data_IF_761902408211
#
_entry.id   IF_761902408211
#
_cell.length_a   1.000
_cell.length_b   1.000
_cell.length_c   1.000
_cell.angle_alpha   90.00
_cell.angle_beta   90.00
_cell.angle_gamma   90.00
#
_symmetry.space_group_name_H-M   'P 1'
#
loop_
_entity.id
_entity.type
_entity.pdbx_description
1 polymer ?
#
# COMPACT_ATOMS: atom_id res chain seq x y z
N UNK A 1 -16.52 -23.40 3.21
CA UNK A 1 -17.14 -25.20 3.94
C UNK A 1 -15.82 -25.76 3.06
N UNK A 2 -15.45 -25.88 1.92
CA UNK A 2 -13.89 -27.14 1.45
C UNK A 2 -12.81 -27.39 2.47
N UNK A 3 -12.40 -26.33 2.63
CA UNK A 3 -11.27 -27.28 4.14
C UNK A 3 -11.57 -27.49 5.32
N UNK A 4 -13.05 -27.41 5.70
CA UNK A 4 -13.51 -28.29 7.08
C UNK A 4 -13.89 -29.93 6.55
N UNK A 5 -14.21 -29.96 5.34
CA UNK A 5 -14.64 -31.41 4.18
C UNK A 5 -13.28 -32.17 4.24
N UNK A 6 -12.44 -31.34 3.89
CA UNK A 6 -10.80 -32.17 3.75
C UNK A 6 -10.35 -32.35 5.09
N UNK A 7 -10.40 -31.34 6.18
CA UNK A 7 -9.62 -31.56 7.42
C UNK A 7 -10.38 -32.57 7.96
N UNK A 8 -11.86 -32.85 7.81
CA UNK A 8 -13.08 -34.28 8.14
C UNK A 8 -12.56 -35.37 7.42
N UNK A 9 -12.47 -35.09 5.95
CA UNK A 9 -12.27 -36.38 5.47
C UNK A 9 -11.14 -37.07 5.86
N UNK A 10 -9.56 -36.47 5.75
CA UNK A 10 -7.95 -36.75 6.61
C UNK A 10 -8.32 -37.21 7.87
N UNK A 11 -9.32 -37.21 8.30
CA UNK A 11 -9.59 -37.32 10.29
C UNK A 11 -10.48 -38.47 9.73
N UNK A 12 -11.15 -38.81 9.35
CA UNK A 12 -12.15 -39.79 9.06
C UNK A 12 -11.33 -41.35 8.29
N UNK A 13 -10.19 -40.43 7.61
CA UNK A 13 -9.17 -41.53 6.60
C UNK A 13 -8.36 -42.28 7.68
N UNK A 14 -7.91 -41.22 8.19
CA UNK A 14 -6.81 -41.96 9.77
C UNK A 14 -7.95 -43.09 10.57
N UNK A 15 -8.87 -42.32 10.73
CA UNK A 15 -9.96 -43.24 12.02
C UNK A 15 -10.27 -44.60 11.25
N UNK A 16 -10.49 -44.74 9.72
CA UNK A 16 -10.66 -45.76 8.94
C UNK A 16 -9.61 -46.68 8.83
N UNK A 17 -8.40 -46.03 8.39
CA UNK A 17 -7.06 -46.66 8.46
C UNK A 17 -6.82 -47.74 8.99
N UNK A 18 -6.84 -46.70 11.23
CA UNK A 18 -6.19 -47.26 12.00
C UNK A 18 -7.85 -48.38 12.58
N UNK A 19 -8.70 -48.20 11.95
CA UNK A 19 -9.54 -49.31 12.22
C UNK A 19 -9.79 -50.45 11.26
N UNK A 20 -9.25 -50.60 10.05
CA UNK A 20 -8.90 -51.47 8.89
C UNK A 20 -7.37 -52.25 8.91
N UNK A 21 -6.27 -51.36 9.95
CA UNK A 21 -5.09 -51.55 9.81
C UNK A 21 -4.68 -52.87 11.02
N UNK A 22 -5.91 -53.16 11.98
CA UNK A 22 -6.23 -53.77 13.25
C UNK A 22 -6.19 -54.97 12.74
N UNK A 23 -7.37 -55.12 11.74
CA UNK A 23 -7.82 -56.25 11.41
C UNK A 23 -6.82 -56.86 10.26
N UNK A 24 -6.35 -56.59 9.69
CA UNK A 24 -5.45 -57.34 8.38
C UNK A 24 -4.15 -57.16 9.01
N UNK A 25 -3.45 -56.13 9.54
CA UNK A 25 -2.26 -56.54 10.53
C UNK A 25 -1.98 -57.00 11.79
N UNK A 26 -2.62 -57.72 12.80
CA UNK A 26 -2.94 -58.02 13.99
C UNK A 26 -1.77 -57.97 14.89
N UNK A 27 -0.40 -58.54 14.12
CA UNK A 27 0.99 -58.39 15.00
C UNK A 27 1.53 -56.91 15.04
N UNK A 28 0.58 -56.08 14.41
CA UNK A 28 1.58 -54.48 14.76
C UNK A 28 0.75 -54.19 16.31
N UNK A 29 0.07 -54.68 16.47
CA UNK A 29 -1.14 -54.38 17.51
C UNK A 29 -0.57 -54.97 19.06
N UNK A 30 -0.24 -56.20 18.83
CA UNK A 30 0.79 -56.44 19.39
C UNK A 30 2.38 -56.70 20.05
N UNK A 31 2.59 -55.66 19.47
CA UNK A 31 3.84 -54.63 19.98
C UNK A 31 3.47 -54.12 21.05
N UNK A 32 4.49 -54.53 22.03
CA UNK A 32 4.71 -54.10 23.43
C UNK A 32 4.68 -53.49 24.01
N UNK A 33 4.82 -51.75 22.72
CA UNK A 33 4.79 -50.43 22.85
C UNK A 33 3.43 -50.23 22.72
N UNK A 34 2.84 -50.73 21.85
CA UNK A 34 0.92 -50.36 21.97
C UNK A 34 0.53 -51.10 23.11
N UNK A 35 0.40 -52.37 23.10
CA UNK A 35 0.21 -53.27 24.64
C UNK A 35 0.47 -51.99 25.78
N UNK A 36 1.78 -51.35 25.99
CA UNK A 36 1.91 -50.32 27.25
C UNK A 36 1.21 -49.18 27.39
N UNK A 37 0.78 -48.51 25.59
CA UNK A 37 0.22 -47.81 25.41
C UNK A 37 -1.26 -47.45 25.91
N UNK A 38 -1.57 -48.55 25.47
CA UNK A 38 -3.62 -49.14 25.89
C UNK A 38 -3.79 -49.43 27.28
N UNK A 39 -2.37 -49.92 27.85
CA UNK A 39 -2.52 -50.10 29.54
C UNK A 39 -2.75 -48.79 30.17
N UNK A 40 -1.89 -47.97 29.79
CA UNK A 40 -1.82 -46.76 30.11
C UNK A 40 -3.28 -45.80 29.91
N UNK A 41 -4.65 -46.09 29.64
CA UNK A 41 -5.57 -45.30 29.40
C UNK A 41 -5.56 -43.43 29.92
N UNK A 42 -4.81 -42.97 31.09
CA UNK A 42 -3.96 -41.76 31.06
C UNK A 42 -3.88 -41.10 29.94
N UNK A 43 -2.65 -42.02 29.45
CA UNK A 43 -1.74 -41.45 28.35
C UNK A 43 -2.58 -41.24 26.91
N UNK A 44 -3.50 -42.28 26.40
CA UNK A 44 -4.10 -42.04 25.71
C UNK A 44 -5.09 -40.91 25.65
N UNK A 45 -5.65 -40.73 27.04
CA UNK A 45 -6.57 -38.95 27.02
C UNK A 45 -5.80 -38.20 26.83
N UNK A 46 -4.32 -37.92 27.34
CA UNK A 46 -3.54 -37.08 26.92
C UNK A 46 -2.83 -36.99 25.36
N UNK A 47 -2.82 -37.76 24.96
CA UNK A 47 -2.44 -37.37 23.51
C UNK A 47 -3.94 -37.27 22.91
N UNK A 48 -5.06 -37.41 22.85
CA UNK A 48 -6.21 -36.71 22.52
C UNK A 48 -6.42 -35.54 23.21
N UNK A 49 -6.00 -35.40 24.56
CA UNK A 49 -6.19 -33.79 24.54
C UNK A 49 -5.41 -32.93 23.62
N UNK A 50 -3.85 -33.55 23.31
CA UNK A 50 -3.28 -32.48 23.09
C UNK A 50 -3.33 -32.33 21.43
N UNK A 51 -4.00 -33.63 20.72
CA UNK A 51 -4.49 -33.16 19.37
C UNK A 51 -5.56 -32.28 19.78
N UNK A 52 -6.79 -32.39 20.21
CA UNK A 52 -7.91 -31.46 19.80
C UNK A 52 -7.03 -30.23 20.28
N UNK A 53 -6.50 -29.93 21.31
CA UNK A 53 -5.55 -28.72 21.93
C UNK A 53 -5.18 -27.81 20.90
N UNK A 54 -4.18 -28.73 20.04
CA UNK A 54 -3.48 -27.93 18.85
C UNK A 54 -4.16 -28.01 18.18
N UNK A 55 -5.19 -28.94 17.34
CA UNK A 55 -6.40 -28.63 16.31
C UNK A 55 -6.97 -27.20 16.81
N UNK A 56 -7.63 -26.82 17.93
CA UNK A 56 -8.16 -25.98 18.28
C UNK A 56 -7.60 -24.48 18.11
N UNK A 57 -6.08 -24.46 18.57
CA UNK A 57 -5.18 -23.36 18.14
C UNK A 57 -4.98 -23.35 16.62
N UNK A 58 -4.85 -24.76 15.91
CA UNK A 58 -4.80 -24.57 14.78
C UNK A 58 -5.91 -23.53 13.70
N UNK A 59 -7.03 -24.06 13.85
CA UNK A 59 -8.19 -23.30 13.56
C UNK A 59 -7.94 -22.06 14.05
N UNK A 60 -8.03 -21.51 15.21
CA UNK A 60 -7.77 -19.71 15.52
C UNK A 60 -6.98 -19.30 14.57
N UNK A 61 -5.63 -19.89 14.68
CA UNK A 61 -4.58 -19.49 13.29
C UNK A 61 -4.88 -18.89 12.14
N UNK A 62 -5.53 -20.16 11.62
CA UNK A 62 -6.21 -19.67 10.61
C UNK A 62 -7.07 -18.98 10.07
N UNK A 63 -8.06 -19.06 11.09
CA UNK A 63 -9.49 -17.93 11.08
C UNK A 63 -8.43 -16.39 11.34
N UNK A 64 -7.60 -16.63 12.28
CA UNK A 64 -6.56 -14.79 12.33
C UNK A 64 -6.19 -14.76 10.69
N UNK A 65 -5.09 -15.97 10.06
CA UNK A 65 -4.73 -15.36 8.95
C UNK A 65 -5.55 -15.25 7.65
N UNK A 66 -6.71 -15.43 8.00
CA UNK A 66 -7.51 -14.86 6.87
C UNK A 66 -8.48 -13.62 7.02
N UNK A 67 -8.58 -13.61 8.30
CA UNK A 67 -9.13 -11.58 8.42
C UNK A 67 -8.02 -10.60 8.20
N UNK A 68 -6.66 -11.15 8.54
CA UNK A 68 -5.37 -10.32 8.43
C UNK A 68 -5.29 -10.28 6.86
N UNK A 69 -5.45 -11.22 5.90
CA UNK A 69 -5.41 -10.84 4.98
C UNK A 69 -6.84 -10.36 4.25
N UNK A 70 -8.02 -10.22 4.33
CA UNK A 70 -8.81 -9.12 4.08
C UNK A 70 -8.78 -7.94 4.57
N UNK A 71 -8.03 -7.64 5.78
CA UNK A 71 -7.80 -6.44 6.05
C UNK A 71 -6.31 -5.58 5.64
N UNK A 72 -5.53 -6.79 4.94
CA UNK A 72 -4.53 -5.64 3.93
C UNK A 72 -4.73 -5.86 2.46
N UNK A 73 -5.49 -6.43 2.12
CA UNK A 73 -6.62 -6.64 0.91
C UNK A 73 -7.60 -5.10 0.66
N UNK A 74 -8.60 -4.82 1.75
CA UNK A 74 -8.73 -4.04 2.27
C UNK A 74 -7.85 -2.28 2.27
N UNK A 75 -6.93 -2.64 3.00
CA UNK A 75 -5.70 -1.59 2.94
C UNK A 75 -5.02 -0.92 1.37
N UNK A 76 -4.78 -2.15 1.07
CA UNK A 76 -4.42 -2.06 -0.58
C UNK A 76 -5.46 -1.17 -1.19
N UNK A 77 -6.14 -1.57 -1.23
CA UNK A 77 -7.65 -0.99 -2.16
C UNK A 77 -8.18 0.62 -1.87
N UNK A 78 -7.82 0.62 -0.67
CA UNK A 78 -7.60 1.88 -0.45
C UNK A 78 -7.05 2.83 -0.22
N UNK A 79 -5.33 2.74 -0.52
CA UNK A 79 -4.28 2.86 -1.04
C UNK A 79 -4.60 3.65 -2.31
N UNK A 80 -4.90 2.50 -3.11
CA UNK A 80 -4.80 2.66 -4.53
C UNK A 80 -6.16 3.67 -4.87
N UNK A 81 -7.10 3.75 -4.21
CA UNK A 81 -8.14 5.03 -4.87
C UNK A 81 -7.45 5.85 -4.02
N UNK A 82 -6.75 6.54 -2.75
CA UNK A 82 -6.18 7.53 -2.59
C UNK A 82 -5.12 8.30 -3.45
N UNK A 83 -4.63 7.12 -3.82
CA UNK A 83 -3.22 7.04 -5.01
C UNK A 83 -3.52 8.20 -6.43
N UNK A 84 -4.92 7.46 -6.79
CA UNK A 84 -5.39 7.75 -7.83
C UNK A 84 -6.23 9.27 -7.92
N UNK A 85 -7.06 9.05 -6.72
CA UNK A 85 -7.12 11.30 -6.24
C UNK A 85 -6.51 12.09 -6.28
N UNK A 86 -5.27 11.37 -5.67
CA UNK A 86 -3.80 12.03 -5.43
C UNK A 86 -3.44 12.74 -6.98
N UNK A 87 -3.05 11.73 -7.40
CA UNK A 87 -2.54 11.73 -9.36
C UNK A 87 -3.72 12.44 -9.53
N UNK A 88 -4.74 12.68 -9.91
CA UNK A 88 -5.61 13.29 -10.53
C UNK A 88 -6.07 14.94 -9.92
N UNK A 89 -5.90 14.60 -8.80
CA UNK A 89 -5.92 16.32 -8.54
C UNK A 89 -4.20 16.96 -8.83
N UNK A 90 -3.25 16.12 -8.54
CA UNK A 90 -1.52 16.44 -8.99
C UNK A 90 -1.86 17.10 -10.42
N UNK A 91 -2.16 16.07 -11.31
CA UNK A 91 -1.98 16.49 -12.75
C UNK A 91 -3.46 17.41 -12.70
N UNK A 92 -4.57 18.05 -12.60
CA UNK A 92 -5.29 19.01 -12.73
C UNK A 92 -4.58 20.56 -12.35
N UNK A 93 -4.48 20.32 -10.92
CA UNK A 93 -3.09 21.25 -10.43
C UNK A 93 -1.95 21.98 -11.58
N UNK A 94 -1.66 20.62 -12.20
CA UNK A 94 -0.01 20.84 -12.93
C UNK A 94 -0.82 21.87 -14.53
N UNK A 95 -2.25 21.05 -15.01
CA UNK A 95 -2.78 21.62 -16.35
C UNK A 95 -3.27 23.06 -15.66
N UNK A 96 -3.72 23.24 -15.01
CA UNK A 96 -3.48 25.09 -13.86
C UNK A 96 -2.42 25.72 -13.88
N UNK A 97 -1.04 25.17 -13.58
CA UNK A 97 0.05 25.72 -13.39
C UNK A 97 0.26 26.23 -14.78
N UNK A 98 0.20 24.84 -15.88
CA UNK A 98 0.97 25.35 -17.54
C UNK A 98 0.39 26.17 -17.78
N UNK A 99 -0.73 26.62 -17.60
CA UNK A 99 -1.35 27.79 -18.20
C UNK A 99 -1.46 28.76 -17.65
N UNK A 100 -1.47 29.36 -16.38
CA UNK A 100 -1.16 30.31 -15.74
C UNK A 100 0.34 30.88 -15.71
N UNK A 101 1.45 30.08 -15.96
CA UNK A 101 2.72 29.96 -15.99
C UNK A 101 3.10 31.19 -16.93
N UNK A 102 2.83 30.65 -18.09
CA UNK A 102 3.29 31.51 -19.49
C UNK A 102 2.62 33.22 -20.02
N UNK A 103 1.51 32.91 -18.62
CA UNK A 103 0.38 34.69 -18.57
C UNK A 103 1.17 35.35 -18.18
N UNK A 104 1.96 34.91 -16.77
CA UNK A 104 2.67 35.57 -16.10
C UNK A 104 4.16 35.85 -16.51
N UNK A 105 4.41 35.07 -17.18
CA UNK A 105 6.07 35.32 -17.90
C UNK A 105 6.03 36.48 -18.53
N UNK A 106 4.58 36.60 -19.35
CA UNK A 106 4.13 37.83 -20.84
C UNK A 106 3.78 38.94 -19.83
N UNK A 107 3.38 38.66 -18.63
CA UNK A 107 2.68 40.11 -17.92
C UNK A 107 4.04 40.55 -17.30
N UNK A 108 4.74 39.82 -16.98
CA UNK A 108 6.31 40.55 -16.09
C UNK A 108 7.12 41.11 -17.63
N UNK A 109 7.11 40.30 -18.43
CA UNK A 109 8.01 40.67 -19.84
C UNK A 109 7.59 42.63 -20.50
N UNK A 110 6.74 42.67 -20.30
CA UNK A 110 5.32 43.54 -20.68
C UNK A 110 5.68 44.93 -19.70
N UNK A 111 6.01 44.61 -18.25
CA UNK A 111 6.47 45.38 -17.44
C UNK A 111 7.20 45.91 -16.84
N UNK A 112 8.16 45.26 -17.90
CA UNK A 112 9.92 45.87 -17.90
C UNK A 112 10.09 47.29 -17.96
N UNK A 113 9.13 47.89 -19.39
CA UNK A 113 9.51 48.85 -19.80
C UNK A 113 8.26 49.87 -17.79
N UNK A 114 7.72 49.77 -17.27
CA UNK A 114 6.72 50.29 -16.63
C UNK A 114 7.16 50.16 -15.24
N UNK A 115 7.89 49.21 -14.64
CA UNK A 115 8.34 48.96 -13.32
C UNK A 115 10.30 49.84 -13.18
N UNK A 116 10.28 50.59 -11.91
CA UNK A 116 11.62 50.79 -11.52
C UNK A 116 12.32 49.52 -11.20
N UNK A 117 13.57 49.02 -12.41
CA UNK A 117 14.70 48.41 -12.51
C UNK A 117 14.49 47.48 -11.36
N UNK A 118 15.06 47.92 -9.92
CA UNK A 118 14.89 47.39 -8.64
C UNK A 118 13.68 46.39 -8.18
N UNK A 119 12.48 47.03 -8.66
CA UNK A 119 11.23 46.45 -8.46
C UNK A 119 11.17 45.36 -9.49
N UNK A 120 11.74 45.10 -10.71
CA UNK A 120 11.68 44.60 -11.72
C UNK A 120 12.16 43.36 -11.62
N UNK A 121 13.65 43.48 -11.16
CA UNK A 121 14.90 42.67 -10.77
C UNK A 121 14.59 41.55 -9.06
N UNK A 122 13.76 42.07 -8.66
CA UNK A 122 12.86 41.23 -7.11
C UNK A 122 12.11 40.67 -8.00
N UNK A 123 11.05 40.77 -8.81
CA UNK A 123 9.70 40.09 -9.34
C UNK A 123 10.43 38.87 -10.10
N UNK A 124 11.52 39.39 -10.98
CA UNK A 124 11.84 38.62 -11.90
C UNK A 124 12.95 37.42 -11.31
N UNK A 125 13.25 38.13 -10.14
CA UNK A 125 13.91 36.66 -8.99
C UNK A 125 12.94 36.16 -8.76
N UNK A 126 12.38 36.09 -8.18
CA UNK A 126 10.98 35.42 -7.68
C UNK A 126 10.54 34.31 -8.55
N UNK A 127 10.11 35.31 -9.99
CA UNK A 127 9.47 34.68 -11.08
C UNK A 127 10.70 33.04 -11.50
N UNK A 128 12.04 33.61 -11.56
CA UNK A 128 12.87 32.37 -11.55
C UNK A 128 12.73 31.60 -11.09
N UNK A 129 12.28 32.12 -9.50
CA UNK A 129 12.11 30.94 -8.34
C UNK A 129 10.98 29.67 -8.71
N UNK A 130 9.81 30.54 -8.43
CA UNK A 130 8.84 29.89 -9.23
C UNK A 130 8.60 28.49 -10.48
N UNK A 131 9.12 29.19 -11.21
CA UNK A 131 9.31 28.56 -12.54
C UNK A 131 10.22 27.34 -12.33
N UNK A 132 11.50 27.60 -11.67
CA UNK A 132 12.27 26.24 -11.23
C UNK A 132 11.73 25.70 -10.69
N UNK A 133 11.03 25.69 -9.50
CA UNK A 133 10.31 25.19 -8.48
C UNK A 133 9.05 24.26 -8.97
N UNK A 134 8.68 24.77 -10.17
CA UNK A 134 7.56 23.87 -10.85
C UNK A 134 7.69 22.96 -11.76
N UNK A 135 9.10 23.47 -13.04
CA UNK A 135 9.58 22.82 -13.84
C UNK A 135 10.06 21.37 -12.87
N UNK A 136 10.67 21.29 -11.76
CA UNK A 136 11.29 20.58 -10.80
C UNK A 136 9.82 19.82 -10.41
N UNK A 137 9.07 20.19 -10.34
CA UNK A 137 8.06 19.26 -9.41
C UNK A 137 7.17 18.49 -10.71
N UNK A 138 7.12 18.85 -11.76
CA UNK A 138 6.53 18.81 -13.30
C UNK A 138 7.28 17.29 -13.45
N UNK A 139 8.71 17.31 -13.11
CA UNK A 139 9.70 16.21 -13.88
C UNK A 139 9.55 15.39 -13.19
N UNK A 140 9.34 15.59 -11.54
CA UNK A 140 9.13 14.73 -10.79
C UNK A 140 7.82 13.88 -10.70
N UNK A 141 6.71 14.91 -10.76
CA UNK A 141 5.46 13.91 -11.31
C UNK A 141 5.26 13.20 -12.54
N UNK A 142 6.12 13.42 -13.73
CA UNK A 142 6.41 12.88 -14.96
C UNK A 142 7.17 11.11 -14.41
N UNK A 143 7.83 11.58 -13.99
CA UNK A 143 8.78 10.06 -13.77
C UNK A 143 8.08 9.33 -12.47
N UNK A 144 7.00 9.61 -11.76
CA UNK A 144 6.36 8.63 -10.54
C UNK A 144 5.55 7.85 -11.39
N UNK A 145 5.80 6.75 -11.02
CA UNK A 145 4.48 5.44 -11.49
C UNK A 145 3.64 6.31 -10.94
N UNK A 146 2.09 5.54 -11.68
CA UNK A 146 0.84 5.24 -11.02
C UNK A 146 0.23 4.52 -9.66
N UNK A 147 1.23 3.29 -10.32
CA UNK A 147 1.07 2.09 -9.79
C UNK A 147 2.33 1.44 -9.45
N UNK A 148 2.24 0.33 -8.47
CA UNK A 148 3.64 0.27 -7.80
C UNK A 148 4.28 -0.81 -8.56
N UNK A 149 5.09 -0.77 -9.24
CA UNK A 149 5.71 -2.08 -9.81
C UNK A 149 5.14 -3.53 -9.38
N UNK A 150 4.31 -4.06 -10.20
CA UNK A 150 4.12 -5.62 -8.91
C UNK A 150 5.03 -6.69 -9.47
N UNK A 151 6.23 -6.34 -9.07
CA UNK A 151 7.38 -7.82 -8.78
C UNK A 151 6.46 -8.78 -7.92
N UNK A 152 5.98 -9.70 -9.02
CA UNK A 152 5.40 -10.93 -8.86
C UNK A 152 6.10 -11.97 -7.64
N UNK A 153 7.02 -11.63 -6.93
CA UNK A 153 7.93 -12.39 -6.08
C UNK A 153 7.88 -11.87 -4.96
N UNK A 154 7.87 -10.44 -4.64
CA UNK A 154 7.30 -9.50 -3.32
C UNK A 154 6.13 -10.12 -2.80
N UNK A 155 5.78 -10.83 -1.43
CA UNK A 155 4.85 -10.75 -0.72
C UNK A 155 4.23 -9.64 -0.22
N UNK A 156 2.75 -9.52 -0.44
CA UNK A 156 1.61 -8.46 -0.01
C UNK A 156 1.75 -7.28 1.09
N UNK A 157 3.07 -7.07 1.65
CA UNK A 157 3.29 -6.46 2.80
C UNK A 157 4.62 -5.63 2.24
N UNK A 158 5.09 -5.73 1.41
CA UNK A 158 5.80 -5.30 0.59
C UNK A 158 5.25 -4.15 -0.56
N UNK A 159 3.83 -4.49 -0.92
CA UNK A 159 2.85 -3.72 -1.52
C UNK A 159 2.30 -2.31 -1.30
N UNK A 160 1.88 -3.28 0.04
CA UNK A 160 1.57 -1.67 0.90
C UNK A 160 2.43 -0.57 1.78
N UNK A 161 3.58 -1.24 1.54
CA UNK A 161 4.70 -0.35 1.73
C UNK A 161 5.59 0.43 0.44
N UNK A 162 5.20 0.00 -0.51
CA UNK A 162 5.00 0.62 -1.65
C UNK A 162 4.63 1.74 -2.24
N UNK A 163 2.70 1.23 -1.76
CA UNK A 163 2.04 1.96 -2.08
C UNK A 163 1.85 3.62 -1.10
N UNK A 164 2.51 3.01 -0.14
CA UNK A 164 2.55 4.04 1.35
C UNK A 164 3.98 4.88 0.89
N UNK A 165 4.83 4.43 -0.02
CA UNK A 165 6.40 5.54 -0.49
C UNK A 165 5.63 5.99 -1.50
N UNK A 166 5.13 5.32 -2.64
CA UNK A 166 4.69 5.80 -3.52
C UNK A 166 3.31 7.17 -3.29
N UNK A 167 2.74 7.19 -2.16
CA UNK A 167 1.85 8.31 -1.93
C UNK A 167 2.40 9.55 -1.31
N UNK A 168 3.61 9.14 -0.47
CA UNK A 168 4.35 10.14 0.29
C UNK A 168 5.10 10.89 -0.95
N UNK A 169 5.60 10.08 -1.87
CA UNK A 169 6.90 10.86 -3.41
C UNK A 169 5.29 12.18 -3.77
N UNK A 170 4.58 11.61 -4.13
CA UNK A 170 3.38 11.86 -5.09
C UNK A 170 2.60 13.49 -3.94
N UNK A 171 2.72 13.09 -2.62
CA UNK A 171 1.81 14.56 -2.00
C UNK A 171 3.06 15.19 -1.68
N UNK A 172 4.33 14.92 -1.62
CA UNK A 172 5.73 15.57 -1.95
C UNK A 172 5.25 16.96 -2.89
N UNK A 173 5.45 16.43 -4.12
CA UNK A 173 5.41 16.61 -5.48
C UNK A 173 4.23 17.48 -5.54
N UNK A 174 2.77 17.07 -5.08
CA UNK A 174 1.43 18.15 -4.77
C UNK A 174 1.88 19.35 -4.06
N UNK A 175 2.36 19.01 -2.99
CA UNK A 175 2.76 20.17 -2.24
C UNK A 175 4.00 21.01 -2.80
N UNK A 176 4.68 21.33 -3.38
CA UNK A 176 5.22 21.82 -4.24
C UNK A 176 4.80 22.30 -5.15
N UNK A 177 3.78 22.12 -5.94
CA UNK A 177 2.52 22.74 -6.79
C UNK A 177 1.61 23.33 -6.34
N UNK A 178 1.43 23.10 -4.53
CA UNK A 178 0.32 23.89 -4.23
C UNK A 178 1.25 25.53 -4.09
N UNK A 179 2.44 25.44 -3.14
CA UNK A 179 3.30 26.22 -3.20
C UNK A 179 3.54 27.27 -3.97
N UNK A 180 3.66 26.90 -5.27
CA UNK A 180 4.12 26.85 -6.15
C UNK A 180 2.74 27.82 -7.09
N UNK A 181 1.48 27.55 -6.85
CA UNK A 181 0.44 28.08 -7.15
C UNK A 181 0.36 29.65 -6.29
N UNK A 182 0.49 29.35 -4.89
CA UNK A 182 0.27 30.50 -3.81
C UNK A 182 1.48 31.62 -4.14
N UNK A 183 2.53 31.32 -4.85
CA UNK A 183 3.70 32.06 -5.09
C UNK A 183 3.45 32.78 -6.00
N UNK A 184 3.00 31.97 -7.26
CA UNK A 184 2.10 32.26 -8.17
C UNK A 184 1.39 33.64 -8.36
N UNK A 185 -0.14 33.55 -7.32
CA UNK A 185 -1.21 34.21 -7.05
C UNK A 185 -0.62 35.52 -6.50
N UNK A 186 0.40 35.71 -5.55
CA UNK A 186 1.20 36.65 -4.46
C UNK A 186 2.01 37.62 -5.73
N UNK A 187 2.17 36.97 -6.48
CA UNK A 187 3.21 37.55 -7.60
C UNK A 187 2.29 38.34 -8.40
N UNK A 188 1.22 37.59 -9.28
CA UNK A 188 0.20 37.86 -9.65
C UNK A 188 -0.47 39.29 -8.96
N UNK A 189 -1.06 39.01 -8.07
CA UNK A 189 -1.44 40.71 -7.12
C UNK A 189 -0.45 41.92 -7.03
N UNK A 190 0.64 41.46 -6.70
CA UNK A 190 2.15 42.60 -6.43
C UNK A 190 2.11 43.39 -7.99
N UNK A 191 1.92 42.42 -9.25
CA UNK A 191 2.37 43.11 -10.20
C UNK A 191 0.40 44.00 -10.57
N UNK A 192 -0.29 43.31 -10.30
CA UNK A 192 -1.72 44.12 -10.48
C UNK A 192 -1.34 45.43 -9.79
N UNK A 193 -0.43 45.65 -8.17
CA UNK A 193 -0.75 46.70 -7.67
C UNK A 193 0.32 47.76 -8.54
N UNK A 194 0.83 47.47 -8.93
CA UNK A 194 1.98 47.83 -9.55
C UNK A 194 1.66 48.69 -10.89
N UNK A 195 0.24 48.11 -10.98
CA UNK A 195 -0.61 48.65 -12.92
C UNK A 195 -0.17 47.69 -13.70
N UNK A 196 0.46 46.49 -13.62
CA UNK A 196 1.44 45.97 -14.91
C UNK A 196 -0.13 44.14 -14.93
#
# INVERSE_FOLDING_TARGET
MEMQRIFLSVLVLLLLGTGTAGLFFPEWFESPILLWIHSKFSFVVFVIAILLASAAILRITIRARRAMRNQANAVESHLRNILEELVQDSQALGDFLRTDLPQIEDRLKSSKEKLAKEVFSSFSSIWTRIRTDAEAAFRELEYLPMEPEQTSEKGKKHAILEYKDLLNRHTRSKAVLERVRSDLSLLKEKLREKGC
#
